data_IF_346195660305
#
_entry.id   IF_346195660305
#
_cell.length_a   1.000
_cell.length_b   1.000
_cell.length_c   1.000
_cell.angle_alpha   90.00
_cell.angle_beta   90.00
_cell.angle_gamma   90.00
#
_symmetry.space_group_name_H-M   'P 1'
#
loop_
_entity.id
_entity.type
_entity.pdbx_description
1 polymer ?
#
# COMPACT_ATOMS: atom_id res chain seq x y z
N UNK A 1 -14.78 -3.06 -18.79
CA UNK A 1 -14.44 -2.97 -17.52
C UNK A 1 -13.56 -4.40 -17.59
N UNK A 2 -14.23 -5.38 -18.52
CA UNK A 2 -13.66 -7.21 -18.79
C UNK A 2 -12.46 -6.99 -19.59
N UNK A 3 -11.97 -6.06 -20.02
CA UNK A 3 -10.73 -5.95 -21.12
C UNK A 3 -9.79 -5.54 -19.65
N UNK A 4 -9.80 -4.60 -18.44
CA UNK A 4 -9.12 -4.13 -17.57
C UNK A 4 -9.16 -4.94 -16.34
N UNK A 5 -9.87 -6.31 -16.46
CA UNK A 5 -10.34 -7.04 -15.39
C UNK A 5 -8.92 -8.49 -16.06
N UNK A 6 -8.49 -8.55 -16.79
CA UNK A 6 -7.86 -9.55 -17.23
C UNK A 6 -5.98 -9.13 -17.48
N UNK A 7 -6.23 -7.46 -18.28
CA UNK A 7 -5.19 -7.02 -18.33
C UNK A 7 -4.24 -7.41 -16.52
N UNK A 8 -5.20 -6.23 -15.52
CA UNK A 8 -4.77 -6.24 -14.05
C UNK A 8 -4.27 -8.08 -13.61
N UNK A 9 -5.25 -9.01 -13.98
CA UNK A 9 -4.73 -10.29 -13.42
C UNK A 9 -3.96 -10.73 -14.15
N UNK A 10 -3.36 -10.59 -15.39
CA UNK A 10 -2.23 -11.16 -16.03
C UNK A 10 -0.71 -10.32 -15.47
N UNK A 11 -1.01 -8.77 -14.97
CA UNK A 11 0.24 -7.96 -14.39
C UNK A 11 0.35 -8.07 -13.20
N UNK A 12 -0.83 -9.00 -12.42
CA UNK A 12 -0.67 -9.79 -10.91
C UNK A 12 0.20 -11.01 -10.90
N UNK A 13 -0.30 -11.58 -12.04
CA UNK A 13 0.35 -13.04 -12.35
C UNK A 13 1.53 -13.01 -12.62
N UNK A 14 2.13 -12.04 -13.29
CA UNK A 14 3.98 -11.32 -13.86
C UNK A 14 4.17 -10.83 -12.49
N UNK A 15 3.53 -10.00 -11.63
CA UNK A 15 3.88 -9.71 -10.67
C UNK A 15 4.87 -10.72 -9.72
N UNK A 16 3.74 -11.49 -9.36
CA UNK A 16 3.72 -13.01 -8.57
C UNK A 16 4.95 -13.62 -8.59
N UNK A 17 4.82 -14.21 -9.99
CA UNK A 17 5.72 -15.35 -10.44
C UNK A 17 7.24 -14.37 -10.57
N UNK A 18 7.15 -12.95 -10.83
CA UNK A 18 8.44 -12.38 -11.08
C UNK A 18 9.45 -12.22 -9.50
N UNK A 19 8.50 -11.71 -8.25
CA UNK A 19 8.82 -11.73 -6.96
C UNK A 19 9.69 -13.14 -6.46
N UNK A 20 8.22 -14.47 -6.52
CA UNK A 20 8.62 -15.83 -6.16
C UNK A 20 9.63 -16.77 -6.68
N UNK A 21 10.08 -16.39 -8.22
CA UNK A 21 11.08 -17.37 -8.56
C UNK A 21 12.35 -17.22 -8.36
N UNK A 22 13.17 -15.92 -8.20
CA UNK A 22 13.88 -15.27 -7.59
C UNK A 22 14.07 -15.66 -6.29
N UNK A 23 13.25 -15.27 -5.02
CA UNK A 23 13.62 -15.69 -3.75
C UNK A 23 13.04 -17.49 -3.52
N UNK A 24 12.15 -18.06 -4.25
CA UNK A 24 12.39 -19.24 -4.21
C UNK A 24 13.74 -20.42 -4.92
N UNK A 25 14.29 -19.72 -5.92
CA UNK A 25 15.34 -19.96 -5.90
C UNK A 25 16.58 -20.24 -4.58
N UNK A 26 16.64 -18.31 -4.32
CA UNK A 26 17.21 -18.42 -2.90
C UNK A 26 17.34 -19.20 -1.97
N UNK A 27 15.94 -19.27 -1.46
CA UNK A 27 15.35 -19.86 -0.79
C UNK A 27 15.79 -22.08 -0.70
N UNK A 28 16.12 -22.45 -1.87
CA UNK A 28 16.28 -23.31 -1.74
C UNK A 28 17.73 -23.92 -1.86
N UNK A 29 18.88 -22.63 -2.46
CA UNK A 29 20.01 -22.17 -1.97
C UNK A 29 20.45 -22.18 -0.44
N UNK A 30 19.62 -21.91 0.04
CA UNK A 30 20.26 -21.38 1.38
C UNK A 30 20.07 -22.11 2.85
N UNK A 31 18.39 -22.94 2.56
CA UNK A 31 17.44 -23.49 3.18
C UNK A 31 17.20 -25.27 2.68
N UNK A 32 17.62 -25.23 1.51
CA UNK A 32 17.35 -26.40 0.59
C UNK A 32 15.80 -27.19 0.25
N UNK A 33 15.03 -25.76 1.05
CA UNK A 33 13.16 -25.91 0.66
C UNK A 33 12.55 -24.97 -0.24
N UNK A 34 12.19 -25.08 -1.12
CA UNK A 34 11.36 -23.89 -2.44
C UNK A 34 10.10 -23.17 -1.47
N UNK A 35 10.15 -22.84 -0.17
CA UNK A 35 9.47 -22.64 0.56
C UNK A 35 9.37 -21.19 1.39
N UNK A 36 10.00 -19.86 1.01
CA UNK A 36 10.96 -18.91 1.84
C UNK A 36 10.37 -18.44 2.88
N UNK A 37 8.63 -18.30 3.23
CA UNK A 37 8.02 -18.04 3.72
C UNK A 37 8.30 -19.02 5.05
N UNK A 38 8.39 -20.35 4.72
CA UNK A 38 8.51 -21.30 6.41
C UNK A 38 10.29 -21.71 6.84
N UNK A 39 10.62 -20.56 5.59
CA UNK A 39 12.20 -21.87 5.78
C UNK A 39 13.30 -20.37 6.27
N UNK A 40 12.81 -19.05 5.92
CA UNK A 40 13.63 -18.30 7.02
C UNK A 40 14.41 -17.85 8.04
N UNK A 41 13.44 -18.67 8.99
CA UNK A 41 14.01 -18.13 10.64
C UNK A 41 14.85 -19.27 10.96
N UNK A 42 15.25 -20.17 9.77
CA UNK A 42 16.26 -21.09 10.08
C UNK A 42 17.71 -20.10 10.00
N UNK A 43 17.39 -19.41 8.87
CA UNK A 43 19.06 -17.99 9.08
C UNK A 43 18.90 -17.01 9.88
N UNK A 44 18.32 -17.05 11.10
CA UNK A 44 18.28 -16.68 12.42
C UNK A 44 19.38 -16.49 13.01
N UNK A 45 19.85 -17.65 13.47
CA UNK A 45 20.89 -18.01 13.79
C UNK A 45 22.60 -17.85 13.29
N UNK A 46 22.14 -17.89 12.03
CA UNK A 46 23.70 -17.37 10.89
C UNK A 46 23.35 -16.05 10.80
N UNK A 47 22.41 -15.26 10.89
CA UNK A 47 22.00 -13.61 10.74
C UNK A 47 23.01 -13.11 11.86
N UNK A 48 22.56 -13.62 13.35
CA UNK A 48 23.01 -12.91 14.51
C UNK A 48 24.31 -13.06 14.67
N UNK A 49 24.72 -14.38 13.92
CA UNK A 49 26.40 -14.79 13.95
C UNK A 49 26.97 -13.38 13.43
N UNK A 50 26.53 -13.50 12.02
CA UNK A 50 27.18 -12.78 11.23
C UNK A 50 26.96 -10.73 12.02
N UNK A 51 26.01 -10.63 12.06
CA UNK A 51 25.73 -9.21 12.42
C UNK A 51 26.68 -9.00 13.30
N UNK A 52 26.72 -9.98 14.86
CA UNK A 52 28.02 -9.66 16.04
C UNK A 52 29.65 -9.83 15.18
N UNK A 53 29.99 -10.69 14.35
CA UNK A 53 31.16 -10.14 13.53
C UNK A 53 31.30 -9.26 12.96
N UNK A 54 30.30 -8.64 12.42
CA UNK A 54 30.22 -7.43 11.96
C UNK A 54 29.93 -6.01 12.76
N UNK A 55 30.40 -6.45 14.11
CA UNK A 55 30.42 -5.80 14.79
C UNK A 55 28.89 -4.53 15.43
N UNK A 56 28.07 -5.14 15.06
CA UNK A 56 27.01 -4.45 14.92
C UNK A 56 26.06 -4.43 16.83
N UNK A 57 25.88 -3.16 17.35
CA UNK A 57 25.28 -3.43 18.72
C UNK A 57 23.81 -3.14 18.60
N UNK A 58 23.08 -3.41 19.75
CA UNK A 58 22.20 -3.21 19.55
C UNK A 58 21.54 -1.61 19.59
N UNK A 59 20.78 -1.53 19.14
CA UNK A 59 20.04 0.20 18.90
C UNK A 59 19.14 0.69 19.82
N UNK A 60 18.92 1.62 20.91
CA UNK A 60 18.37 2.41 21.55
C UNK A 60 17.21 2.07 20.76
N UNK A 61 15.63 2.10 20.94
CA UNK A 61 14.69 2.39 20.13
C UNK A 61 14.04 3.79 19.86
N UNK A 62 14.39 4.80 18.99
CA UNK A 62 14.87 6.45 18.30
C UNK A 62 13.01 6.46 19.03
N UNK A 63 13.19 8.30 19.54
CA UNK A 63 11.87 8.65 20.10
C UNK A 63 11.17 8.74 19.53
N UNK A 64 11.01 9.00 18.06
CA UNK A 64 9.72 9.25 16.89
C UNK A 64 10.79 8.59 15.74
N UNK A 65 11.25 7.60 15.40
CA UNK A 65 11.78 6.73 14.64
C UNK A 65 11.40 6.77 13.43
N UNK A 66 12.04 7.69 12.71
CA UNK A 66 11.21 7.92 11.14
C UNK A 66 11.65 6.79 10.35
N UNK A 67 10.69 6.22 9.33
CA UNK A 67 11.35 5.39 8.26
C UNK A 67 12.71 5.63 7.56
N UNK A 68 13.70 4.49 7.82
CA UNK A 68 14.90 4.74 6.72
C UNK A 68 14.44 5.91 5.88
N UNK A 69 15.29 6.47 5.54
CA UNK A 69 15.72 7.39 4.56
C UNK A 69 15.72 6.84 2.92
N UNK A 70 15.35 7.18 1.78
CA UNK A 70 15.58 6.54 0.55
C UNK A 70 17.16 5.93 0.05
N UNK A 71 18.04 7.37 0.34
CA UNK A 71 19.28 7.37 0.37
C UNK A 71 19.78 6.10 1.11
N UNK A 72 21.17 5.51 0.58
CA UNK A 72 22.22 4.78 1.24
C UNK A 72 22.37 4.59 2.19
N UNK A 73 22.05 4.17 3.62
CA UNK A 73 22.33 4.50 5.21
C UNK A 73 22.97 3.11 5.54
N UNK A 74 23.82 3.35 6.62
CA UNK A 74 24.52 2.50 7.18
C UNK A 74 23.89 1.31 7.79
N UNK A 75 23.51 -0.10 7.83
CA UNK A 75 23.41 -0.64 8.57
C UNK A 75 23.19 -1.42 9.80
N UNK A 76 23.23 0.31 10.72
CA UNK A 76 23.12 0.50 12.10
C UNK A 76 22.33 -0.91 13.08
N UNK A 77 21.06 -1.12 12.30
CA UNK A 77 20.31 -2.04 13.38
C UNK A 77 20.15 -3.43 12.89
N UNK A 78 20.50 -4.21 14.22
CA UNK A 78 20.60 -5.81 14.18
C UNK A 78 19.18 -6.00 13.45
N UNK A 79 18.84 -7.10 12.89
CA UNK A 79 17.67 -8.05 12.35
C UNK A 79 16.77 -8.50 13.08
N UNK A 80 17.14 -8.94 14.08
CA UNK A 80 16.31 -9.43 15.19
C UNK A 80 15.76 -8.81 16.22
N UNK A 81 16.06 -7.60 16.46
CA UNK A 81 15.68 -6.14 17.16
C UNK A 81 15.02 -5.98 16.97
N UNK A 82 13.43 -6.32 18.01
CA UNK A 82 12.24 -5.71 17.59
C UNK A 82 12.51 -4.37 18.03
N UNK A 83 11.66 -3.12 17.05
CA UNK A 83 12.16 -1.64 17.21
C UNK A 83 12.90 -1.44 17.52
N UNK A 84 13.40 -0.26 16.80
CA UNK A 84 14.51 0.50 16.27
C UNK A 84 14.68 2.18 15.32
N UNK A 85 13.97 1.68 13.99
CA UNK A 85 13.95 2.48 13.50
C UNK A 85 12.46 3.21 13.46
N UNK A 86 11.57 2.75 14.33
CA UNK A 86 10.52 2.99 14.59
C UNK A 86 10.10 2.23 15.95
N UNK A 87 9.19 3.23 16.68
CA UNK A 87 8.37 3.28 17.72
C UNK A 87 7.54 2.15 17.69
N UNK A 88 6.91 1.49 19.24
CA UNK A 88 6.08 0.86 18.88
C UNK A 88 4.86 1.28 18.67
N UNK A 89 4.30 2.67 19.18
CA UNK A 89 3.59 3.46 18.65
C UNK A 89 3.39 3.85 17.31
N UNK A 90 4.24 3.88 16.67
CA UNK A 90 4.55 4.08 15.06
C UNK A 90 4.39 2.95 14.55
N UNK A 91 4.83 2.12 14.31
CA UNK A 91 4.63 0.65 14.32
C UNK A 91 3.16 0.40 13.98
N UNK A 92 2.38 0.86 15.25
CA UNK A 92 0.62 0.50 15.33
C UNK A 92 -0.09 1.62 14.18
N UNK A 93 0.51 2.96 14.32
CA UNK A 93 -0.07 3.72 13.79
C UNK A 93 0.39 3.67 12.84
N UNK A 94 1.18 3.23 11.49
CA UNK A 94 1.64 2.52 10.18
C UNK A 94 0.56 1.43 10.09
N UNK A 95 0.36 0.70 10.62
CA UNK A 95 -0.52 -0.51 10.72
C UNK A 95 -1.71 -0.09 10.70
N UNK A 96 -2.70 0.57 11.53
CA UNK A 96 -3.88 1.42 11.23
C UNK A 96 -3.84 2.18 10.10
N UNK A 97 -2.98 2.99 9.78
CA UNK A 97 -3.27 3.81 8.55
C UNK A 97 -3.67 3.28 7.43
N UNK A 98 -2.68 1.69 7.51
CA UNK A 98 -2.80 1.06 5.82
C UNK A 98 -3.86 0.55 6.17
N UNK A 99 -4.97 -0.14 7.12
CA UNK A 99 -5.30 -1.21 7.35
C UNK A 99 -6.72 -0.42 7.05
N UNK A 100 -7.04 1.05 7.98
CA UNK A 100 -8.46 1.99 7.53
C UNK A 100 -7.97 2.52 5.93
N UNK A 101 -6.80 2.90 6.03
CA UNK A 101 -7.21 3.70 4.32
C UNK A 101 -7.16 2.38 3.06
N UNK A 102 -6.77 1.12 3.33
CA UNK A 102 -6.95 0.49 2.37
C UNK A 102 -8.58 0.03 2.21
N UNK A 103 -9.43 0.19 3.61
CA UNK A 103 -10.55 -0.15 3.99
C UNK A 103 -11.58 1.10 3.04
N UNK A 104 -11.23 1.93 3.13
CA UNK A 104 -11.74 3.10 2.40
C UNK A 104 -11.66 3.20 1.24
N UNK A 105 -10.41 2.68 0.14
CA UNK A 105 -10.41 2.63 -1.15
C UNK A 105 -11.09 2.81 -2.24
N UNK A 106 -11.59 4.09 -2.46
CA UNK A 106 -12.35 3.69 -3.63
C UNK A 106 -12.04 3.10 -4.61
N UNK A 107 -10.86 2.50 -5.13
CA UNK A 107 -10.67 1.84 -6.42
C UNK A 107 -11.03 0.08 -5.79
N UNK A 108 -10.72 -0.50 -4.49
CA UNK A 108 -11.63 -1.32 -4.11
C UNK A 108 -12.85 -1.40 -4.10
N UNK A 109 -13.77 -0.24 -3.31
CA UNK A 109 -14.77 -0.50 -3.22
C UNK A 109 -15.82 -0.27 -4.68
N UNK A 110 -15.00 0.33 -5.41
CA UNK A 110 -15.57 -0.16 -7.07
C UNK A 110 -15.92 -1.24 -7.47
N UNK A 111 -14.68 -1.96 -7.56
CA UNK A 111 -14.55 -3.67 -7.53
C UNK A 111 -15.30 -4.43 -7.29
N UNK A 112 -16.34 -3.78 -5.87
CA UNK A 112 -17.16 -5.18 -5.57
C UNK A 112 -18.36 -5.04 -6.41
N UNK A 113 -18.80 -3.70 -7.24
CA UNK A 113 -20.08 -3.91 -7.98
C UNK A 113 -20.00 -4.45 -9.37
N UNK A 114 -18.73 -5.30 -9.25
CA UNK A 114 -18.41 -6.16 -10.78
C UNK A 114 -19.07 -7.72 -10.95
N UNK A 115 -19.50 -8.03 -9.71
CA UNK A 115 -19.66 -9.46 -9.38
C UNK A 115 -21.36 -9.36 -9.48
N UNK A 116 -22.12 -10.60 -10.28
CA UNK A 116 -23.14 -11.29 -10.23
C UNK A 116 -24.42 -11.35 -8.49
N UNK A 117 -23.49 -11.82 -7.43
CA UNK A 117 -23.50 -12.07 -6.78
C UNK A 117 -22.84 -12.04 -5.91
N UNK A 118 -23.57 -11.52 -4.20
CA UNK A 118 -23.02 -11.34 -2.81
C UNK A 118 -22.26 -12.41 -2.65
N UNK A 119 -22.85 -14.34 -2.95
CA UNK A 119 -21.64 -15.22 -2.42
C UNK A 119 -20.55 -15.21 -3.08
N UNK A 120 -20.51 -14.67 -4.82
CA UNK A 120 -19.40 -14.64 -5.66
C UNK A 120 -18.84 -13.75 -5.28
N UNK A 121 -19.15 -11.92 -4.81
CA UNK A 121 -17.92 -11.39 -4.26
C UNK A 121 -17.39 -11.85 -2.97
N UNK A 122 -17.89 -12.67 -2.05
CA UNK A 122 -17.27 -13.10 -1.03
C UNK A 122 -16.05 -14.14 -1.14
N UNK A 123 -16.11 -14.67 -1.85
CA UNK A 123 -15.58 -15.87 -2.90
C UNK A 123 -14.37 -14.94 -3.20
N UNK A 124 -14.88 -14.49 -4.08
CA UNK A 124 -13.40 -13.44 -5.08
C UNK A 124 -12.35 -12.56 -3.73
N UNK A 125 -13.09 -11.92 -2.87
CA UNK A 125 -12.37 -11.36 -1.16
C UNK A 125 -12.04 -11.94 -0.70
N UNK A 126 -12.16 -13.76 -0.64
CA UNK A 126 -11.61 -14.42 0.07
C UNK A 126 -10.46 -14.95 -0.84
N UNK A 127 -10.12 -15.06 -2.04
CA UNK A 127 -9.19 -15.78 -2.82
C UNK A 127 -7.75 -14.19 -2.97
N UNK A 128 -8.63 -12.97 -2.91
CA UNK A 128 -7.98 -11.82 -2.74
C UNK A 128 -6.86 -11.59 -2.01
N UNK A 129 -7.70 -11.95 -0.61
CA UNK A 129 -7.15 -11.76 0.49
C UNK A 129 -5.96 -12.86 1.10
N UNK A 130 -6.15 -13.89 0.19
CA UNK A 130 -5.41 -15.36 0.70
C UNK A 130 -3.78 -14.96 -0.46
N UNK A 131 -4.16 -14.80 -1.38
CA UNK A 131 -3.44 -13.99 -2.46
C UNK A 131 -2.13 -13.16 -2.02
N UNK A 132 -2.67 -12.03 -1.64
CA UNK A 132 -2.08 -11.01 -0.66
C UNK A 132 -1.36 -11.75 0.53
N UNK A 133 -2.59 -11.88 1.19
CA UNK A 133 -1.62 -12.77 2.42
C UNK A 133 -0.25 -13.94 1.97
N UNK A 134 -0.22 -14.34 1.10
CA UNK A 134 0.81 -15.04 0.80
C UNK A 134 2.16 -14.28 0.25
N UNK A 135 1.83 -13.16 -0.43
CA UNK A 135 3.04 -12.43 -0.79
C UNK A 135 3.46 -11.46 0.55
N UNK A 136 2.01 -11.01 1.37
CA UNK A 136 2.94 -10.43 2.80
C UNK A 136 3.83 -10.90 3.37
N UNK A 137 3.46 -12.38 3.43
CA UNK A 137 3.83 -13.32 4.66
C UNK A 137 5.76 -13.64 3.73
N UNK A 138 5.57 -13.39 2.36
CA UNK A 138 6.43 -13.94 2.23
C UNK A 138 7.77 -12.58 2.09
N UNK A 139 7.53 -11.50 2.55
CA UNK A 139 7.91 -10.28 2.72
C UNK A 139 9.20 -10.12 3.20
N UNK A 140 8.98 -10.60 4.48
CA UNK A 140 9.86 -10.80 6.23
C UNK A 140 10.93 -12.13 5.39
N UNK A 141 10.80 -13.02 4.25
CA UNK A 141 11.77 -13.86 4.38
C UNK A 141 12.75 -13.02 2.84
N UNK A 142 12.44 -12.08 2.38
CA UNK A 142 13.74 -11.24 1.10
C UNK A 142 14.54 -10.61 2.05
N UNK A 143 13.99 -10.01 2.76
CA UNK A 143 14.65 -9.16 4.22
C UNK A 143 15.47 -10.03 5.33
N UNK A 144 15.56 -11.04 5.31
CA UNK A 144 16.07 -12.05 5.86
C UNK A 144 17.18 -12.37 4.79
N UNK A 145 16.59 -13.15 3.91
CA UNK A 145 17.78 -13.62 2.92
C UNK A 145 18.86 -12.68 2.47
N UNK A 146 18.19 -11.54 2.38
CA UNK A 146 18.85 -9.99 1.73
C UNK A 146 20.73 -10.25 2.58
N UNK A 147 19.92 -9.64 3.92
CA UNK A 147 20.60 -9.25 5.15
C UNK A 147 21.94 -10.84 5.51
N UNK A 148 20.91 -11.81 5.25
CA UNK A 148 21.96 -12.69 5.65
C UNK A 148 23.49 -12.93 4.63
N UNK A 149 22.91 -13.19 3.66
CA UNK A 149 23.83 -13.13 1.86
C UNK A 149 24.95 -11.94 2.77
N UNK A 150 24.40 -10.77 2.69
CA UNK A 150 25.56 -9.26 2.32
C UNK A 150 26.31 -9.56 3.94
N UNK A 151 25.54 -9.75 5.13
CA UNK A 151 26.89 -9.90 6.57
C UNK A 151 27.74 -10.84 6.35
N UNK A 152 27.35 -12.61 5.70
CA UNK A 152 28.00 -13.66 5.68
C UNK A 152 30.09 -13.15 5.03
N UNK A 153 29.36 -12.15 3.99
CA UNK A 153 30.83 -12.14 3.58
C UNK A 153 31.26 -11.21 3.87
N UNK A 154 31.22 -10.07 5.12
CA UNK A 154 31.56 -8.55 5.70
C UNK A 154 32.17 -9.05 6.48
N UNK A 155 32.90 -10.09 7.14
CA UNK A 155 34.33 -10.36 7.97
C UNK A 155 35.28 -9.96 7.04
N UNK A 156 35.34 -8.22 7.18
CA UNK A 156 36.95 -7.15 7.03
C UNK A 156 37.06 -7.58 5.25
N UNK A 157 36.17 -7.07 4.37
CA UNK A 157 36.60 -7.06 3.36
C UNK A 157 37.55 -6.35 2.97
N UNK A 158 38.65 -6.48 2.58
CA UNK A 158 40.05 -5.41 2.15
C UNK A 158 39.04 -4.46 1.09
N UNK A 159 39.98 -3.20 1.18
CA UNK A 159 39.43 -1.78 0.09
C UNK A 159 39.96 -2.47 -1.08
N UNK A 160 41.01 -3.45 -1.25
CA UNK A 160 41.95 -3.73 -2.62
C UNK A 160 41.07 -4.93 -3.04
N UNK A 161 40.31 -4.81 -3.67
CA UNK A 161 39.23 -6.24 -4.44
C UNK A 161 37.63 -6.29 -3.74
N UNK A 162 37.04 -5.09 -3.71
CA UNK A 162 35.71 -5.31 -3.70
C UNK A 162 34.87 -6.68 -4.34
N UNK A 163 33.68 -7.43 -3.90
CA UNK A 163 32.80 -8.27 -4.47
C UNK A 163 32.50 -8.00 -5.07
N UNK A 164 32.19 -9.22 -6.43
CA UNK A 164 31.27 -9.11 -7.87
C UNK A 164 30.12 -8.25 -7.48
N UNK A 165 29.72 -9.14 -6.16
CA UNK A 165 28.33 -8.26 -6.33
C UNK A 165 28.33 -6.67 -5.74
N UNK A 166 28.71 -6.35 -4.67
CA UNK A 166 29.22 -4.81 -4.52
C UNK A 166 29.39 -3.99 -5.51
N UNK A 167 30.03 -4.35 -6.39
CA UNK A 167 30.44 -3.57 -7.52
C UNK A 167 29.55 -3.30 -8.41
N UNK A 168 28.86 -4.71 -8.97
CA UNK A 168 27.65 -4.29 -9.33
C UNK A 168 26.36 -3.79 -8.71
N UNK A 169 26.17 -3.82 -7.61
CA UNK A 169 25.42 -2.87 -6.79
C UNK A 169 25.19 -1.03 -7.01
N UNK A 170 26.70 -0.72 -7.01
CA UNK A 170 27.38 0.07 -7.01
C UNK A 170 27.36 0.62 -8.19
N UNK A 171 27.14 0.13 -9.08
CA UNK A 171 26.87 0.53 -10.69
C UNK A 171 25.36 0.81 -10.93
N UNK A 172 24.50 0.39 -10.01
CA UNK A 172 22.90 0.36 -10.10
C UNK A 172 22.44 1.63 -9.09
N UNK A 173 23.65 2.23 -8.21
CA UNK A 173 23.65 3.03 -7.12
C UNK A 173 22.55 2.43 -6.02
N UNK A 174 23.10 1.65 -6.09
CA UNK A 174 21.59 0.78 -5.04
C UNK A 174 23.03 0.65 -3.64
N UNK A 175 24.12 -0.12 -3.33
CA UNK A 175 24.43 0.00 -2.81
C UNK A 175 26.08 0.87 -2.69
N UNK A 176 26.42 1.51 -1.44
CA UNK A 176 27.67 2.15 -1.43
C UNK A 176 29.08 1.88 -0.04
N UNK A 177 29.76 1.57 -0.34
CA UNK A 177 31.15 0.98 0.94
C UNK A 177 31.70 2.20 0.52
N UNK A 178 32.67 2.94 1.72
CA UNK A 178 33.52 3.77 1.71
C UNK A 178 33.74 3.83 2.82
N UNK A 179 35.63 3.34 2.69
CA UNK A 179 36.45 2.75 4.48
C UNK A 179 36.43 4.74 4.88
N UNK A 180 35.59 4.41 5.93
CA UNK A 180 35.52 6.17 6.63
C UNK A 180 36.65 6.03 7.93
N UNK A 181 37.00 4.97 8.28
CA UNK A 181 37.77 5.02 9.93
C UNK A 181 39.31 4.57 9.22
N UNK A 182 39.72 4.50 7.26
CA UNK A 182 40.93 4.24 7.01
C UNK A 182 41.78 2.78 7.67
N UNK A 183 41.19 1.91 8.28
CA UNK A 183 41.54 0.37 8.36
C UNK A 183 41.71 -0.30 6.95
N UNK A 184 41.29 0.00 5.79
CA UNK A 184 42.08 -0.49 4.94
C UNK A 184 41.05 -1.81 5.10
N UNK A 185 39.97 -1.58 5.16
CA UNK A 185 38.75 -2.78 5.18
C UNK A 185 37.13 -1.58 5.31
N UNK A 186 36.76 -2.77 4.85
CA UNK A 186 34.93 -2.17 5.20
C UNK A 186 34.10 -2.89 5.77
N UNK A 187 34.08 -1.93 7.01
CA UNK A 187 33.02 -2.81 8.17
C UNK A 187 31.51 -2.63 7.84
N UNK A 188 30.82 -2.90 8.55
CA UNK A 188 29.13 -2.99 8.57
C UNK A 188 28.35 -1.75 8.28
N UNK A 189 29.22 -1.08 9.61
CA UNK A 189 28.54 0.37 9.40
C UNK A 189 28.91 1.41 8.16
N UNK A 190 29.98 0.94 7.04
CA UNK A 190 30.58 1.35 6.12
C UNK A 190 29.62 0.85 4.68
N UNK A 191 29.26 0.19 4.57
CA UNK A 191 28.65 -0.52 3.93
C UNK A 191 27.15 0.27 4.08
N UNK A 192 26.24 0.98 2.88
CA UNK A 192 25.49 1.87 3.09
C UNK A 192 24.68 1.42 1.60
N UNK A 193 23.31 0.95 1.89
CA UNK A 193 22.07 0.44 1.24
C UNK A 193 20.81 1.04 1.12
N UNK A 194 20.78 1.45 -0.31
CA UNK A 194 19.37 1.92 -0.14
C UNK A 194 18.09 0.92 -0.25
N UNK A 195 17.32 1.36 0.37
CA UNK A 195 16.33 0.88 1.00
C UNK A 195 15.24 0.20 -0.06
N UNK A 196 14.78 1.16 -0.96
CA UNK A 196 14.20 0.40 -1.98
C UNK A 196 14.84 -0.57 -3.23
N UNK A 197 16.35 -0.86 -3.20
CA UNK A 197 16.96 -1.46 -3.86
C UNK A 197 16.74 -3.04 -3.27
N UNK A 198 16.81 -3.54 -2.17
CA UNK A 198 17.01 -4.90 -1.41
C UNK A 198 16.21 -5.52 -2.14
N UNK A 199 14.80 -5.77 -3.15
CA UNK A 199 14.43 -6.36 -3.87
C UNK A 199 15.02 -6.97 -4.99
N UNK A 200 16.09 -5.81 -5.71
CA UNK A 200 17.00 -6.09 -6.76
C UNK A 200 17.81 -6.85 -5.92
N UNK A 201 18.61 -6.22 -4.92
CA UNK A 201 20.00 -6.60 -4.41
C UNK A 201 19.78 -7.92 -4.31
N UNK A 202 18.81 -8.59 -3.80
CA UNK A 202 18.54 -10.23 -3.47
C UNK A 202 19.53 -11.29 -4.84
N UNK A 203 18.96 -11.33 -5.82
CA UNK A 203 19.30 -11.95 -6.79
C UNK A 203 21.06 -11.91 -7.08
N UNK A 204 21.37 -10.72 -7.06
CA UNK A 204 22.79 -10.04 -7.14
C UNK A 204 23.80 -10.41 -5.89
N UNK A 205 23.51 -10.24 -4.89
CA UNK A 205 23.63 -10.63 -3.52
C UNK A 205 23.87 -12.77 -3.52
N UNK A 206 22.77 -12.95 -4.23
CA UNK A 206 23.10 -14.95 -4.61
C UNK A 206 24.23 -15.18 -5.35
N UNK A 207 24.51 -14.22 -6.24
CA UNK A 207 25.50 -14.73 -7.57
C UNK A 207 24.34 -15.47 -8.57
N UNK A 208 22.63 -15.11 -8.45
CA UNK A 208 21.72 -15.38 -9.37
C UNK A 208 22.56 -15.04 -10.83
N UNK A 209 22.14 -15.57 -12.03
CA UNK A 209 22.01 -15.23 -13.64
C UNK A 209 21.41 -13.97 -13.67
N UNK A 210 21.87 -13.14 -14.20
CA UNK A 210 21.17 -11.51 -14.49
C UNK A 210 19.62 -11.27 -15.02
N UNK A 211 19.56 -12.33 -15.81
CA UNK A 211 17.45 -12.96 -16.03
C UNK A 211 17.00 -12.68 -14.97
N UNK A 212 17.28 -13.56 -13.69
CA UNK A 212 16.52 -13.12 -12.14
C UNK A 212 16.58 -11.37 -12.06
N UNK A 213 17.68 -11.02 -12.06
CA UNK A 213 17.39 -9.58 -11.40
C UNK A 213 16.67 -9.16 -12.11
N UNK A 214 16.69 -9.05 -13.67
CA UNK A 214 15.98 -8.84 -14.45
C UNK A 214 14.01 -9.03 -14.35
N UNK A 215 14.10 -9.78 -13.95
CA UNK A 215 12.46 -10.46 -13.84
C UNK A 215 11.91 -10.35 -12.55
N UNK A 216 12.78 -9.77 -11.78
CA UNK A 216 12.35 -9.10 -10.53
C UNK A 216 12.19 -8.09 -10.70
N UNK A 217 13.01 -7.19 -11.39
CA UNK A 217 12.78 -5.74 -11.84
C UNK A 217 11.41 -5.50 -12.53
N UNK A 218 11.39 -6.36 -13.97
CA UNK A 218 9.55 -6.75 -14.25
C UNK A 218 8.97 -6.85 -13.35
N UNK A 219 8.76 -7.22 -12.59
CA UNK A 219 8.12 -7.31 -11.37
C UNK A 219 7.54 -6.75 -10.91
N UNK A 220 8.21 -5.80 -10.20
CA UNK A 220 8.35 -4.31 -9.56
C UNK A 220 7.32 -3.56 -10.49
N UNK A 221 8.27 -2.92 -11.87
CA UNK A 221 7.11 -2.58 -12.45
C UNK A 221 5.57 -3.01 -13.11
N UNK A 222 5.43 -4.41 -13.15
CA UNK A 222 4.36 -4.73 -13.62
C UNK A 222 3.00 -4.39 -12.47
N UNK A 223 3.78 -4.43 -11.01
CA UNK A 223 3.53 -3.91 -9.95
C UNK A 223 2.73 -2.84 -9.72
N UNK A 224 4.04 -1.80 -9.94
CA UNK A 224 3.62 -0.68 -9.99
C UNK A 224 2.60 -0.28 -10.93
N UNK A 225 2.60 -0.47 -12.28
CA UNK A 225 1.42 -0.06 -12.77
C UNK A 225 -0.23 -0.65 -12.98
N UNK A 226 -0.13 -1.84 -12.62
CA UNK A 226 -1.28 -2.55 -12.23
C UNK A 226 -1.66 -1.60 -11.07
N UNK A 227 -1.32 -1.27 -9.85
CA UNK A 227 -1.78 -0.06 -9.04
C UNK A 227 -2.03 0.82 -9.88
N UNK A 228 -0.63 1.70 -10.43
CA UNK A 228 -1.19 3.09 -11.52
C UNK A 228 -2.37 2.91 -12.14
N UNK A 229 -2.95 1.76 -12.88
CA UNK A 229 -3.68 1.97 -13.54
C UNK A 229 -5.21 1.72 -13.12
N UNK A 230 -5.13 1.12 -12.12
CA UNK A 230 -6.63 1.09 -11.00
C UNK A 230 -7.19 2.42 -10.78
N UNK A 231 -5.97 3.00 -9.85
CA UNK A 231 -6.14 4.22 -9.64
C UNK A 231 -6.49 5.10 -10.45
N UNK A 232 -5.87 5.38 -11.71
CA UNK A 232 -6.28 6.16 -13.05
C UNK A 232 -7.77 5.92 -13.11
N UNK A 233 -8.28 4.51 -13.18
CA UNK A 233 -9.37 4.06 -13.97
C UNK A 233 -10.82 4.59 -12.95
N UNK A 234 -9.98 4.39 -11.86
CA UNK A 234 -11.36 4.91 -10.50
C UNK A 234 -11.24 6.39 -10.72
N UNK A 235 -10.23 7.15 -10.72
CA UNK A 235 -10.34 8.31 -10.88
C UNK A 235 -10.93 9.03 -12.20
N UNK A 236 -10.90 8.59 -13.05
CA UNK A 236 -11.55 8.22 -14.58
C UNK A 236 -12.90 8.44 -14.49
N UNK A 237 -13.43 7.07 -14.44
CA UNK A 237 -14.90 6.90 -13.82
C UNK A 237 -15.63 7.83 -12.77
N UNK A 238 -15.08 7.79 -11.90
CA UNK A 238 -15.92 9.08 -10.62
C UNK A 238 -15.82 10.41 -11.69
N UNK A 239 -14.68 11.21 -12.29
CA UNK A 239 -14.91 11.52 -12.84
C UNK A 239 -16.45 12.20 -14.17
N UNK A 240 -16.38 11.27 -14.87
CA UNK A 240 -17.07 10.87 -16.15
C UNK A 240 -18.44 10.48 -15.10
N UNK A 241 -18.81 9.96 -14.11
CA UNK A 241 -19.90 9.47 -13.65
C UNK A 241 -20.64 10.38 -12.64
N UNK A 242 -19.93 10.83 -11.70
CA UNK A 242 -19.89 11.52 -10.59
C UNK A 242 -20.17 13.00 -10.90
N UNK A 243 -19.22 13.48 -11.68
CA UNK A 243 -19.34 14.58 -12.01
C UNK A 243 -19.70 15.22 -13.37
N UNK A 244 -19.07 14.50 -14.54
CA UNK A 244 -19.71 14.80 -16.10
C UNK A 244 -20.95 14.26 -15.87
N UNK A 245 -21.63 12.90 -15.61
CA UNK A 245 -23.39 12.32 -15.69
C UNK A 245 -24.01 13.50 -14.85
N UNK A 246 -23.70 14.77 -14.02
CA UNK A 246 -24.60 15.30 -13.06
C UNK A 246 -25.11 16.61 -13.66
N UNK A 247 -23.96 17.11 -14.71
CA UNK A 247 -23.64 17.81 -15.61
C UNK A 247 -24.68 17.63 -16.98
N UNK A 248 -24.61 16.82 -17.68
CA UNK A 248 -24.92 16.67 -19.05
C UNK A 248 -25.51 15.04 -18.67
N UNK A 249 -26.96 14.88 -18.55
CA UNK A 249 -27.80 13.75 -18.17
C UNK A 249 -27.91 13.39 -19.45
N UNK A 250 -27.66 13.63 -20.61
CA UNK A 250 -28.08 13.09 -21.71
C UNK A 250 -26.85 11.49 -21.89
N UNK A 251 -27.97 10.77 -22.78
CA UNK A 251 -27.15 9.47 -22.39
C UNK A 251 -25.77 9.26 -23.85
N UNK A 252 -25.47 10.15 -23.56
CA UNK A 252 -24.41 10.52 -24.98
C UNK A 252 -23.53 9.57 -24.41
N UNK A 253 -22.95 8.35 -24.95
CA UNK A 253 -21.91 7.73 -24.50
C UNK A 253 -20.18 8.29 -24.94
N UNK A 254 -20.22 8.41 -26.12
CA UNK A 254 -19.02 8.68 -26.59
C UNK A 254 -18.35 10.21 -25.86
N UNK A 255 -18.82 11.16 -25.99
CA UNK A 255 -18.46 12.05 -24.78
C UNK A 255 -17.96 11.94 -23.52
N UNK A 256 -18.63 11.43 -22.57
CA UNK A 256 -18.46 11.20 -21.37
C UNK A 256 -17.39 9.82 -21.55
N UNK A 257 -16.90 9.14 -22.28
CA UNK A 257 -15.74 7.89 -22.51
C UNK A 257 -14.39 8.98 -22.54
N UNK A 258 -14.23 10.12 -23.75
CA UNK A 258 -13.50 10.35 -23.82
C UNK A 258 -13.08 11.35 -22.98
N UNK A 259 -13.89 11.93 -22.20
CA UNK A 259 -13.50 13.18 -20.75
C UNK A 259 -13.08 12.39 -19.42
N UNK A 260 -13.52 10.72 -19.57
CA UNK A 260 -12.46 9.79 -18.85
C UNK A 260 -11.17 9.85 -19.37
N UNK A 261 -11.54 8.97 -20.60
CA UNK A 261 -9.89 9.33 -20.77
C UNK A 261 -8.92 10.72 -20.76
N UNK A 262 -9.29 11.30 -21.41
CA UNK A 262 -8.66 13.09 -21.68
C UNK A 262 -8.28 13.26 -19.98
N UNK A 263 -8.72 12.60 -19.18
CA UNK A 263 -8.23 13.22 -17.42
C UNK A 263 -7.54 12.22 -17.19
N UNK A 264 -7.31 10.46 -17.89
CA UNK A 264 -6.80 9.91 -16.56
C UNK A 264 -5.22 10.21 -17.71
N UNK A 265 -5.21 10.71 -18.80
CA UNK A 265 -4.02 11.14 -19.47
C UNK A 265 -3.60 12.75 -19.41
N UNK A 266 -4.15 13.36 -18.69
CA UNK A 266 -3.54 14.85 -18.33
C UNK A 266 -3.26 14.63 -16.77
N UNK A 267 -4.11 13.47 -16.19
CA UNK A 267 -3.48 13.02 -14.11
C UNK A 267 -1.95 12.75 -14.97
N UNK A 268 -2.06 11.59 -15.74
CA UNK A 268 -1.05 10.88 -15.34
C UNK A 268 0.23 11.58 -16.49
N UNK A 269 -0.19 12.54 -17.29
CA UNK A 269 1.00 13.85 -17.65
C UNK A 269 1.47 14.50 -16.87
N UNK A 270 0.52 15.14 -15.31
CA UNK A 270 1.17 15.68 -14.36
C UNK A 270 1.99 15.21 -13.60
N UNK A 271 1.80 13.98 -13.64
CA UNK A 271 2.47 13.15 -11.93
C UNK A 271 3.26 13.02 -12.92
N UNK A 272 3.45 12.22 -14.14
CA UNK A 272 4.99 12.08 -14.76
C UNK A 272 5.52 13.44 -14.50
N UNK A 273 5.47 14.66 -14.79
CA UNK A 273 5.55 15.87 -15.17
C UNK A 273 6.74 16.19 -13.70
N UNK A 274 5.81 16.39 -12.65
CA UNK A 274 5.95 16.29 -11.09
C UNK A 274 7.36 15.41 -10.61
N UNK A 275 6.90 13.65 -10.84
CA UNK A 275 7.98 12.86 -10.72
C UNK A 275 8.90 12.89 -11.16
N UNK A 276 9.59 13.92 -12.81
CA UNK A 276 10.93 14.16 -13.35
C UNK A 276 11.41 15.30 -12.72
N UNK A 277 10.65 16.19 -11.90
CA UNK A 277 11.19 17.44 -11.55
C UNK A 277 11.77 17.00 -9.99
N UNK A 278 10.31 16.44 -9.26
CA UNK A 278 10.35 16.42 -7.81
C UNK A 278 10.97 15.29 -6.87
N UNK A 279 12.48 15.32 -6.49
CA UNK A 279 12.77 14.07 -5.52
C UNK A 279 11.49 13.54 -4.74
N UNK A 280 11.35 12.23 -5.01
CA UNK A 280 10.25 12.00 -3.78
C UNK A 280 10.48 10.72 -3.55
N UNK A 281 10.21 10.41 -2.36
CA UNK A 281 10.15 9.23 -1.85
C UNK A 281 9.10 8.64 -1.31
N UNK A 282 8.79 7.50 -2.56
CA UNK A 282 7.80 6.94 -2.72
C UNK A 282 7.22 6.04 -1.62
N UNK A 283 8.08 5.76 -0.58
CA UNK A 283 7.22 5.77 1.13
C UNK A 283 6.35 6.60 1.55
N UNK A 284 6.96 7.52 1.57
CA UNK A 284 5.93 8.57 2.47
C UNK A 284 4.86 8.81 1.65
N UNK A 285 5.08 9.36 0.47
CA UNK A 285 4.08 9.99 -0.25
C UNK A 285 3.08 8.72 -0.73
N UNK A 286 3.22 7.42 0.07
CA UNK A 286 2.39 6.27 -0.02
C UNK A 286 1.38 6.22 1.28
N UNK A 287 2.15 6.42 2.15
CA UNK A 287 2.08 6.10 4.30
C UNK A 287 0.72 7.91 3.93
N UNK A 288 1.24 8.73 3.23
CA UNK A 288 0.30 9.97 3.28
C UNK A 288 -0.91 10.02 2.48
N UNK A 289 -0.90 9.09 1.26
CA UNK A 289 -1.90 8.64 0.44
C UNK A 289 -2.84 8.03 1.43
N UNK A 290 -2.04 7.11 2.10
CA UNK A 290 -3.28 6.09 2.90
C UNK A 290 -3.73 6.49 4.03
N UNK A 291 -2.82 7.47 4.52
CA UNK A 291 -2.88 8.92 5.84
C UNK A 291 -4.89 9.44 5.79
N UNK A 292 -4.65 9.84 4.01
CA UNK A 292 -5.44 10.58 3.66
C UNK A 292 -6.84 10.26 3.46
N UNK A 293 -7.00 8.62 3.18
CA UNK A 293 -7.87 7.57 2.82
C UNK A 293 -8.41 7.08 3.95
N UNK A 294 -7.64 6.85 5.29
CA UNK A 294 -7.71 6.31 6.45
C UNK A 294 -8.42 7.91 7.13
N UNK A 295 -8.06 9.10 7.02
CA UNK A 295 -8.61 10.36 7.86
C UNK A 295 -10.13 10.69 7.24
N UNK A 296 -10.26 10.91 6.02
CA UNK A 296 -11.49 11.54 4.93
C UNK A 296 -12.08 10.26 5.13
N UNK A 297 -11.91 8.93 4.35
CA UNK A 297 -13.15 8.73 4.02
C UNK A 297 -13.73 7.15 5.10
N UNK A 298 -12.65 6.33 5.78
CA UNK A 298 -12.92 5.34 6.76
C UNK A 298 -14.20 5.91 7.78
N UNK A 299 -13.89 7.31 8.35
CA UNK A 299 -14.98 7.82 9.52
C UNK A 299 -16.46 7.77 8.70
N UNK A 300 -16.66 8.22 7.54
CA UNK A 300 -17.69 8.47 7.16
C UNK A 300 -18.42 7.31 6.16
N UNK A 301 -17.37 6.14 6.09
CA UNK A 301 -18.05 4.81 5.48
C UNK A 301 -18.16 4.25 6.86
N UNK A 302 -17.98 4.31 8.05
CA UNK A 302 -18.35 3.44 9.32
C UNK A 302 -19.69 3.95 9.89
N UNK A 303 -19.88 5.51 9.44
CA UNK A 303 -21.22 5.95 9.60
C UNK A 303 -21.63 5.84 9.03
N UNK A 304 -21.78 5.15 7.81
CA UNK A 304 -22.63 5.49 6.52
C UNK A 304 -23.40 3.79 6.86
N UNK A 305 -22.27 2.58 7.32
CA UNK A 305 -22.66 1.58 7.41
C UNK A 305 -23.63 1.08 8.94
N UNK A 306 -23.25 1.31 9.78
CA UNK A 306 -23.34 1.01 11.43
C UNK A 306 -23.96 2.25 11.84
N UNK A 307 -24.26 3.46 11.66
CA UNK A 307 -24.88 4.63 12.40
C UNK A 307 -26.17 4.55 11.55
N UNK A 308 -27.19 4.64 12.42
CA UNK A 308 -28.53 5.02 11.80
C UNK A 308 -28.74 6.28 11.80
N UNK A 309 -28.95 7.01 12.27
CA UNK A 309 -29.01 8.31 12.32
C UNK A 309 -27.89 9.24 11.42
N UNK A 310 -27.17 8.87 10.46
CA UNK A 310 -26.04 9.30 9.74
C UNK A 310 -26.84 10.26 8.58
N UNK A 311 -26.31 11.27 8.70
CA UNK A 311 -27.17 12.57 7.80
C UNK A 311 -26.24 12.89 6.67
N UNK A 312 -26.97 13.68 5.20
CA UNK A 312 -25.98 13.80 4.80
C UNK A 312 -24.69 15.19 5.54
N UNK A 313 -25.70 16.03 6.13
CA UNK A 313 -24.29 17.21 7.16
C UNK A 313 -23.53 16.22 8.02
N UNK A 314 -24.10 15.02 8.62
CA UNK A 314 -22.68 14.71 9.38
C UNK A 314 -21.66 14.23 8.88
N UNK A 315 -22.13 13.61 7.34
CA UNK A 315 -21.74 12.94 6.26
C UNK A 315 -20.31 13.87 5.76
N UNK A 316 -20.67 14.96 5.56
CA UNK A 316 -19.97 15.98 5.27
C UNK A 316 -19.10 16.66 6.02
N UNK A 317 -19.50 16.95 6.99
CA UNK A 317 -18.69 17.32 8.72
C UNK A 317 -17.56 15.97 8.57
N UNK A 318 -17.84 15.16 8.97
CA UNK A 318 -16.76 13.76 9.00
C UNK A 318 -15.96 13.91 7.78
N UNK A 319 -16.69 14.14 6.49
CA UNK A 319 -15.17 14.02 5.93
C UNK A 319 -14.32 15.50 5.78
N UNK A 320 -15.03 16.64 5.80
CA UNK A 320 -14.38 17.97 5.73
C UNK A 320 -13.30 18.24 7.21
N UNK A 321 -13.19 17.24 8.66
CA UNK A 321 -12.93 17.14 9.44
C UNK A 321 -12.19 16.45 9.36
N UNK A 322 -11.74 15.38 9.06
CA UNK A 322 -10.58 14.20 8.50
C UNK A 322 -9.93 14.71 7.65
N UNK A 323 -10.16 15.47 6.53
CA UNK A 323 -9.60 15.87 5.13
C UNK A 323 -8.37 16.84 5.81
N UNK A 324 -9.71 17.96 6.44
CA UNK A 324 -9.00 19.01 6.92
C UNK A 324 -8.20 19.56 8.14
N UNK A 325 -8.07 18.17 9.33
CA UNK A 325 -7.34 18.11 10.12
C UNK A 325 -5.95 17.26 9.75
N UNK A 326 -6.32 16.47 8.87
CA UNK A 326 -4.60 15.84 8.33
C UNK A 326 -3.70 17.06 7.36
N UNK A 327 -4.76 17.38 6.92
CA UNK A 327 -4.11 19.21 5.53
C UNK A 327 -3.83 19.65 6.30
N UNK A 328 -4.14 20.15 7.80
CA UNK A 328 -3.83 21.39 8.81
C UNK A 328 -2.29 20.47 9.47
N UNK A 329 -2.30 19.46 9.66
CA UNK A 329 -1.21 18.94 10.44
C UNK A 329 -0.09 18.49 9.54
N UNK A 330 -0.55 18.39 8.07
CA UNK A 330 0.90 18.44 7.34
C UNK A 330 1.38 19.84 7.04
N UNK A 331 0.59 20.73 6.89
CA UNK A 331 0.84 21.83 6.65
C UNK A 331 1.38 22.96 7.87
N UNK A 332 1.47 22.46 8.77
CA UNK A 332 1.84 23.28 10.15
C UNK A 332 2.84 22.30 11.14
N UNK A 333 2.37 21.18 10.98
CA UNK A 333 3.28 20.13 11.18
C UNK A 333 4.44 20.09 10.34
N UNK A 334 4.94 20.05 9.66
CA UNK A 334 5.74 20.44 9.00
C UNK A 334 6.42 22.18 9.25
N UNK A 335 6.13 23.16 10.03
CA UNK A 335 6.60 24.26 10.69
C UNK A 335 7.06 23.78 12.02
N UNK A 336 6.18 22.70 12.77
CA UNK A 336 6.47 22.56 13.90
C UNK A 336 6.98 20.95 14.58
N UNK A 337 7.69 20.12 12.87
CA UNK A 337 8.56 18.72 13.17
C UNK A 337 7.53 17.72 13.58
N UNK A 338 6.39 17.70 13.67
CA UNK A 338 5.09 16.51 14.43
C UNK A 338 4.74 15.87 12.78
N UNK A 339 4.80 16.78 11.90
CA UNK A 339 4.04 15.44 10.59
C UNK A 339 4.93 15.65 9.86
N UNK A 340 6.33 15.49 9.81
CA UNK A 340 7.43 15.79 8.91
C UNK A 340 8.06 14.33 8.48
N UNK A 341 7.58 13.53 9.37
CA UNK A 341 7.77 12.00 9.15
C UNK A 341 6.60 11.09 8.23
N UNK A 342 6.82 10.11 8.01
CA UNK A 342 5.78 9.48 7.23
C UNK A 342 5.09 8.48 8.55
N UNK A 343 5.86 8.43 9.78
CA UNK A 343 5.11 7.90 11.06
C UNK A 343 4.65 8.77 11.70
N UNK A 344 4.79 10.33 11.63
CA UNK A 344 3.83 11.05 12.08
C UNK A 344 2.62 11.81 11.14
N UNK A 345 2.94 11.34 10.34
CA UNK A 345 1.55 11.82 9.33
C UNK A 345 0.43 10.48 9.42
N UNK A 346 1.22 9.14 10.00
CA UNK A 346 0.56 7.88 10.52
C UNK A 346 -0.28 8.38 11.86
N UNK A 347 0.48 8.82 12.17
CA UNK A 347 -0.26 9.22 14.10
C UNK A 347 -1.12 10.57 14.01
N UNK A 348 -1.44 11.46 13.00
CA UNK A 348 -1.95 12.40 12.47
C UNK A 348 -3.24 11.81 12.25
N UNK A 349 -3.30 11.09 11.29
CA UNK A 349 -4.16 10.38 10.96
C UNK A 349 -5.05 9.87 11.16
N UNK A 350 -4.87 9.26 12.54
CA UNK A 350 -5.58 8.55 13.81
C UNK A 350 -6.38 9.28 14.27
N UNK A 351 -5.72 10.50 15.19
CA UNK A 351 -6.12 11.64 15.58
C UNK A 351 -7.62 12.28 14.60
N UNK A 352 -6.92 12.34 13.42
CA UNK A 352 -7.61 12.99 12.36
C UNK A 352 -9.06 12.02 12.56
N UNK A 353 -9.00 10.67 11.85
CA UNK A 353 -10.48 9.60 11.84
C UNK A 353 -11.25 9.67 13.18
N UNK A 354 -10.52 9.54 14.04
CA UNK A 354 -11.24 9.93 15.45
C UNK A 354 -12.18 11.12 15.53
N UNK A 355 -11.38 12.29 15.25
CA UNK A 355 -12.41 13.46 15.26
C UNK A 355 -13.06 13.95 14.18
N UNK A 356 -13.11 13.25 12.97
CA UNK A 356 -13.93 13.07 12.09
C UNK A 356 -15.16 12.08 12.03
N UNK A 357 -14.72 11.04 13.09
CA UNK A 357 -16.06 10.02 13.60
C UNK A 357 -16.84 11.32 14.22
N UNK A 358 -16.50 11.45 15.38
CA UNK A 358 -17.33 12.25 16.32
C UNK A 358 -18.10 13.60 15.74
N UNK A 359 -17.18 14.18 14.62
CA UNK A 359 -17.80 15.15 14.03
C UNK A 359 -19.15 14.71 13.09
N UNK A 360 -18.75 13.97 12.49
CA UNK A 360 -20.21 13.37 12.09
C UNK A 360 -21.22 12.85 13.01
N UNK A 361 -21.10 12.23 14.42
CA UNK A 361 -21.83 11.97 15.12
C UNK A 361 -22.31 12.84 15.85
N UNK A 362 -21.63 13.99 16.04
CA UNK A 362 -22.41 15.40 16.84
C UNK A 362 -23.16 16.27 15.45
N UNK A 363 -23.09 16.36 14.52
CA UNK A 363 -23.30 17.23 13.73
C UNK A 363 -25.15 16.32 12.93
N UNK A 364 -24.60 14.74 12.69
CA UNK A 364 -25.66 13.93 12.56
C UNK A 364 -26.69 14.12 14.03
N UNK A 365 -26.58 14.03 15.17
CA UNK A 365 -27.14 14.01 16.45
C UNK A 365 -28.04 15.40 16.24
N UNK A 366 -27.84 16.75 16.12
CA UNK A 366 -28.10 18.00 15.88
C UNK A 366 -28.59 18.17 14.35
N UNK A 367 -28.81 17.47 13.50
CA UNK A 367 -29.55 17.27 12.10
C UNK A 367 -30.92 16.33 12.24
N UNK A 368 -31.76 17.11 11.20
CA UNK A 368 -32.71 16.66 11.00
C UNK A 368 -32.36 14.71 10.66
N UNK A 369 -33.80 14.30 11.23
CA UNK A 369 -33.78 12.57 11.82
C UNK A 369 -33.70 11.75 10.25
N UNK A 370 -33.23 11.45 9.52
CA UNK A 370 -33.09 10.81 8.08
C UNK A 370 -34.77 10.00 8.04
N UNK A 371 -35.30 10.31 6.39
CA UNK A 371 -36.59 9.62 6.39
C UNK A 371 -36.87 8.36 7.00
N UNK A 372 -38.02 7.53 7.31
CA UNK A 372 -37.63 6.25 7.24
C UNK A 372 -37.76 5.46 6.30
N UNK A 373 -37.90 5.41 5.25
CA UNK A 373 -37.99 5.04 4.11
C UNK A 373 -36.33 4.59 3.47
N UNK A 374 -35.60 5.44 3.72
CA UNK A 374 -34.40 5.87 3.23
C UNK A 374 -33.33 4.71 4.62
N UNK A 375 -33.77 4.26 5.65
CA UNK A 375 -33.62 3.79 6.50
C UNK A 375 -33.54 2.09 6.45
N UNK A 376 -35.29 2.45 6.28
CA UNK A 376 -35.74 0.87 5.90
C UNK A 376 -34.55 0.31 4.83
N UNK A 377 -34.54 1.09 3.69
CA UNK A 377 -33.90 0.79 2.30
C UNK A 377 -32.28 0.36 2.58
N UNK A 378 -31.78 0.99 3.20
CA UNK A 378 -30.07 0.86 4.16
C UNK A 378 -30.28 -0.39 4.86
N UNK A 379 -31.05 -1.05 5.68
CA UNK A 379 -31.23 -1.75 6.65
C UNK A 379 -31.37 -3.13 5.66
N UNK A 380 -32.20 -3.17 4.74
CA UNK A 380 -32.45 -4.16 3.57
C UNK A 380 -30.84 -4.62 3.04
N UNK A 381 -30.33 -3.56 2.66
CA UNK A 381 -28.95 -3.77 2.11
C UNK A 381 -28.01 -4.37 2.87
N UNK A 382 -28.00 -4.48 4.15
CA UNK A 382 -27.29 -4.83 5.19
C UNK A 382 -27.38 -6.79 5.25
N UNK A 383 -29.25 -7.15 4.53
CA UNK A 383 -29.30 -8.04 4.67
C UNK A 383 -28.78 -9.19 4.04
N UNK A 384 -27.92 -10.65 3.84
CA UNK A 384 -27.03 -10.89 2.88
C UNK A 384 -28.30 -11.99 2.15
N UNK A 385 -29.37 -12.25 3.12
CA UNK A 385 -30.32 -13.11 2.01
C UNK A 385 -31.63 -12.51 1.56
N UNK A 386 -31.84 -12.30 0.40
CA UNK A 386 -33.05 -12.24 -0.21
C UNK A 386 -33.30 -11.34 -1.39
N UNK A 387 -34.40 -11.51 -1.87
CA UNK A 387 -34.80 -10.65 -3.48
C UNK A 387 -34.74 -9.32 -3.11
N UNK A 388 -33.82 -8.88 -3.72
CA UNK A 388 -33.00 -7.51 -3.28
C UNK A 388 -34.34 -6.31 -3.63
N UNK A 389 -35.12 -5.05 -2.91
CA UNK A 389 -36.35 -4.29 -3.29
C UNK A 389 -36.01 -4.27 -4.95
N UNK A 390 -35.25 -3.98 -5.63
CA UNK A 390 -35.08 -4.30 -6.71
C UNK A 390 -35.71 -5.38 -7.60
N UNK A 391 -35.32 -6.92 -7.16
CA UNK A 391 -35.83 -7.84 -7.75
C UNK A 391 -37.60 -7.68 -7.57
N UNK A 392 -37.96 -7.45 -6.12
CA UNK A 392 -39.29 -7.27 -6.02
C UNK A 392 -39.94 -6.29 -6.59
N UNK A 393 -39.34 -4.67 -6.79
CA UNK A 393 -39.98 -3.79 -7.82
C UNK A 393 -39.96 -4.19 -9.11
N UNK A 394 -39.01 -5.24 -9.59
CA UNK A 394 -39.38 -5.82 -10.68
C UNK A 394 -40.27 -6.89 -11.28
N UNK A 395 -40.55 -7.54 -9.67
CA UNK A 395 -41.65 -9.32 -10.02
C UNK A 395 -42.57 -7.80 -9.70
N UNK A 396 -42.82 -7.15 -8.92
CA UNK A 396 -43.91 -5.69 -8.72
C UNK A 396 -44.47 -5.28 -9.77
N UNK A 397 -43.61 -4.67 -10.97
CA UNK A 397 -43.56 -4.44 -12.23
C UNK A 397 -44.15 -5.06 -13.41
N UNK A 398 -43.66 -6.47 -13.37
CA UNK A 398 -43.79 -7.59 -14.29
C UNK A 398 -44.96 -8.47 -14.09
N UNK A 399 -45.75 -8.15 -12.80
CA UNK A 399 -46.77 -8.92 -12.50
C UNK A 399 -48.01 -7.57 -13.02
N UNK A 400 -47.56 -5.74 -12.64
CA UNK A 400 -48.48 -4.70 -13.01
C UNK A 400 -48.87 -5.07 -14.26
N UNK A 401 -47.87 -5.31 -15.33
CA UNK A 401 -47.87 -5.69 -17.15
C UNK A 401 -48.90 -6.53 -17.33
N UNK A 402 -48.48 -7.83 -16.49
CA UNK A 402 -49.76 -8.68 -16.60
C UNK A 402 -51.22 -9.08 -16.92
N UNK A 403 -51.42 -7.73 -15.73
CA UNK A 403 -52.69 -7.78 -15.43
C UNK A 403 -53.83 -6.81 -16.18
N UNK A 404 -52.63 -5.74 -17.13
CA UNK A 404 -53.49 -4.93 -18.32
C UNK A 404 -53.32 -5.76 -19.30
N UNK A 405 -53.20 -6.98 -19.63
CA UNK A 405 -53.00 -7.52 -20.94
C UNK A 405 -53.93 -8.56 -20.75
#
# INVERSE_FOLDING_TARGET
>A
MRALTWSGSAQFIAGAIGLAVPLIVVSVLLTHLPAPQFTYGEMFGSLQSAETAAGMSPVEPGDIGALPAPEPMAAVKPFLQSFGAITERGFFALFFCFALGTAALPSLIARSGVTCSVADQRRSTAWALLLVAVFVITAPSLAAFAKVLMFRDMALIPTEGLPAWLSSLSLGQLAQASDINGDGTIGAGELLISRDGIALALPILAELPYVLTALMAAAGLAIALAAAGSHLFTLGASLADDVYGTLDRKPIVLPRLMAAWAVIAACAFLVAVYLFIAEVDALHIAVTAFAFAAATFFPVLLLAIWWPRCTTWGALASLATGFGILFLALTVGGLFGVAETAVGTAMSCLVAAVLAFGAGVGVSLYGPEPASLDTAYYEEMRKPDGETMFDQAQARAATASSEED
#
